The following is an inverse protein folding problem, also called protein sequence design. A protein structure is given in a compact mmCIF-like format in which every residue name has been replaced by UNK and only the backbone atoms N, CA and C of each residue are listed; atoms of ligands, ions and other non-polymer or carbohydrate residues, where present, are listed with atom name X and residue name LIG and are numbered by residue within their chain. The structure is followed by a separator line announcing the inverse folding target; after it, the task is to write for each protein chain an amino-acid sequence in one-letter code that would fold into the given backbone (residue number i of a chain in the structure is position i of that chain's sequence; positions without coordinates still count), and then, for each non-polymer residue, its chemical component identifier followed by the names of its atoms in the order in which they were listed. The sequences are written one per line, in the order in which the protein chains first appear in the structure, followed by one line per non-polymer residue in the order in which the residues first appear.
data_IF_906073862273
#
_entry.id   IF_906073862273
#
_cell.length_a   1.000
_cell.length_b   1.000
_cell.length_c   1.000
_cell.angle_alpha   90.00
_cell.angle_beta   90.00
_cell.angle_gamma   90.00
#
_symmetry.space_group_name_H-M   'P 1'
#
loop_
_entity.id
_entity.type
_entity.pdbx_description
1 polymer ?
#
# COMPACT_ATOMS: atom_id res chain seq x y z
N UNK A 1 -77.95 16.04 41.63
CA UNK A 1 -76.75 14.91 41.99
C UNK A 1 -76.21 14.85 41.07
N UNK A 2 -75.19 15.54 41.14
CA UNK A 2 -73.69 16.09 40.47
C UNK A 2 -73.09 14.77 41.11
N UNK A 3 -72.36 13.97 40.21
CA UNK A 3 -71.34 13.22 41.06
C UNK A 3 -70.36 13.66 40.48
N UNK A 4 -69.46 13.92 41.23
CA UNK A 4 -67.53 14.76 40.79
C UNK A 4 -67.33 13.24 40.46
N UNK A 5 -66.34 13.19 39.96
CA UNK A 5 -65.70 12.54 39.25
C UNK A 5 -64.16 13.03 38.95
N UNK A 6 -63.27 12.28 40.04
CA UNK A 6 -62.18 13.17 41.16
C UNK A 6 -61.07 12.86 39.49
N UNK A 7 -60.86 14.26 39.22
CA UNK A 7 -59.76 14.08 38.14
C UNK A 7 -58.43 13.09 38.20
N UNK A 8 -58.05 13.28 39.47
CA UNK A 8 -57.20 12.51 40.04
C UNK A 8 -56.99 10.82 40.27
N UNK A 9 -58.32 10.55 39.97
CA UNK A 9 -58.32 8.81 40.19
C UNK A 9 -57.82 8.37 38.71
N UNK A 10 -58.52 9.20 37.76
CA UNK A 10 -57.91 8.42 36.38
C UNK A 10 -56.26 8.63 35.99
N UNK A 11 -55.47 9.76 36.63
CA UNK A 11 -54.04 9.58 36.52
C UNK A 11 -53.40 8.59 37.10
N UNK A 12 -54.01 8.02 38.76
CA UNK A 12 -53.14 7.40 39.28
C UNK A 12 -53.61 5.95 38.42
N UNK A 13 -54.91 5.25 37.87
CA UNK A 13 -54.57 4.32 36.79
C UNK A 13 -53.94 4.43 35.32
N UNK A 14 -53.87 5.31 34.65
CA UNK A 14 -52.87 5.48 34.03
C UNK A 14 -51.15 5.67 34.10
N UNK A 15 -51.16 5.88 35.64
CA UNK A 15 -49.45 5.45 35.99
C UNK A 15 -49.03 4.04 36.56
N UNK A 16 -50.48 3.80 37.34
CA UNK A 16 -50.24 2.37 36.92
C UNK A 16 -50.43 1.33 36.40
N UNK A 17 -51.37 1.43 34.56
CA UNK A 17 -50.93 0.86 33.11
C UNK A 17 -49.70 1.32 32.88
N UNK A 18 -49.07 2.60 32.95
CA UNK A 18 -47.39 2.65 32.57
C UNK A 18 -46.49 2.24 33.44
N UNK A 19 -46.49 2.27 34.75
CA UNK A 19 -45.92 1.14 35.56
C UNK A 19 -45.86 -0.23 35.12
N UNK A 20 -47.41 -0.81 34.74
CA UNK A 20 -47.47 -2.21 34.38
C UNK A 20 -46.86 -2.53 33.22
N UNK A 21 -46.86 -1.35 32.41
CA UNK A 21 -45.82 -1.85 30.87
C UNK A 21 -44.66 -1.83 30.62
N UNK A 22 -43.94 -1.10 32.07
CA UNK A 22 -42.35 -1.09 31.92
C UNK A 22 -41.32 -2.53 32.46
N UNK A 23 -42.52 -3.20 32.79
CA UNK A 23 -42.36 -4.39 33.60
C UNK A 23 -41.90 -5.87 32.69
N UNK A 24 -42.06 -5.52 31.32
CA UNK A 24 -42.09 -6.54 30.00
C UNK A 24 -41.05 -5.83 29.55
N UNK A 25 -39.68 -5.91 30.18
CA UNK A 25 -38.14 -6.39 29.13
C UNK A 25 -38.39 -7.45 29.29
N UNK A 26 -37.81 -8.05 27.88
CA UNK A 26 -37.64 -9.61 27.60
C UNK A 26 -36.06 -9.70 28.52
N UNK A 27 -36.04 -10.10 29.99
CA UNK A 27 -34.95 -10.49 30.57
C UNK A 27 -33.96 -11.06 29.50
N UNK A 28 -32.60 -10.81 28.90
CA UNK A 28 -32.23 -11.63 28.30
C UNK A 28 -31.88 -13.21 29.14
N UNK A 29 -32.07 -14.44 28.71
CA UNK A 29 -31.96 -15.35 29.29
C UNK A 29 -30.65 -15.78 29.84
N UNK A 30 -30.12 -15.36 31.50
CA UNK A 30 -28.97 -16.01 32.16
C UNK A 30 -27.81 -15.08 32.05
N UNK A 31 -28.02 -14.78 33.43
CA UNK A 31 -27.07 -13.77 33.97
C UNK A 31 -25.98 -14.82 34.45
N UNK A 32 -25.03 -15.53 33.50
CA UNK A 32 -23.80 -16.49 33.33
C UNK A 32 -22.76 -15.50 33.60
N UNK A 33 -22.02 -15.05 34.26
CA UNK A 33 -20.64 -14.62 33.88
C UNK A 33 -20.33 -14.79 32.86
N UNK A 34 -20.04 -13.96 31.43
CA UNK A 34 -19.57 -14.50 30.09
C UNK A 34 -18.19 -15.42 31.07
N UNK A 35 -18.49 -16.59 30.09
CA UNK A 35 -17.58 -17.87 30.35
C UNK A 35 -16.26 -17.60 29.95
N UNK A 36 -15.00 -17.87 30.41
CA UNK A 36 -13.49 -17.25 29.93
C UNK A 36 -13.30 -17.27 28.53
N UNK A 37 -13.89 -18.48 27.74
CA UNK A 37 -13.67 -19.01 26.21
C UNK A 37 -14.42 -18.30 26.07
N UNK A 38 -15.69 -17.19 26.23
CA UNK A 38 -16.69 -16.57 25.18
C UNK A 38 -15.71 -14.86 25.05
N UNK A 39 -15.38 -14.57 26.02
CA UNK A 39 -14.34 -13.21 26.23
C UNK A 39 -13.37 -13.40 25.45
N UNK A 40 -13.01 -14.66 25.44
CA UNK A 40 -11.56 -14.51 24.90
C UNK A 40 -11.69 -14.95 23.01
N UNK A 41 -13.54 -15.31 22.50
CA UNK A 41 -13.76 -15.27 21.74
C UNK A 41 -13.96 -14.27 20.77
N UNK A 42 -14.73 -13.25 21.73
CA UNK A 42 -14.97 -12.03 21.46
C UNK A 42 -13.68 -11.14 21.45
N UNK A 43 -12.66 -11.21 22.05
CA UNK A 43 -11.28 -10.46 22.01
C UNK A 43 -10.56 -10.87 20.96
N UNK A 44 -10.50 -12.23 20.38
CA UNK A 44 -9.95 -12.43 19.37
C UNK A 44 -10.66 -12.43 18.17
N UNK A 45 -12.06 -12.30 17.83
CA UNK A 45 -12.82 -11.56 16.88
C UNK A 45 -12.29 -10.25 16.73
N UNK A 46 -12.25 -9.26 17.65
CA UNK A 46 -12.25 -8.03 17.91
C UNK A 46 -10.50 -7.73 17.00
N UNK A 47 -9.72 -8.68 17.70
CA UNK A 47 -8.41 -8.72 16.91
C UNK A 47 -8.10 -9.12 15.25
N UNK A 48 -9.09 -9.52 15.04
CA UNK A 48 -9.24 -9.99 13.61
C UNK A 48 -9.62 -9.26 12.68
N UNK A 49 -11.01 -8.58 13.48
CA UNK A 49 -11.46 -7.03 12.50
C UNK A 49 -10.36 -5.88 12.27
N UNK A 50 -9.89 -5.54 13.41
CA UNK A 50 -8.56 -4.83 13.62
C UNK A 50 -7.61 -5.23 12.28
N UNK A 51 -7.09 -5.86 12.45
CA UNK A 51 -5.96 -6.48 11.19
C UNK A 51 -6.44 -6.77 9.87
N UNK A 52 -7.68 -6.57 9.72
CA UNK A 52 -8.07 -6.66 8.03
C UNK A 52 -8.69 -5.03 8.45
N UNK A 53 -8.78 -4.24 9.00
CA UNK A 53 -9.29 -2.85 9.17
C UNK A 53 -7.78 -2.21 8.75
N UNK A 54 -6.73 -2.35 9.43
CA UNK A 54 -4.96 -2.06 9.14
C UNK A 54 -4.89 -2.48 7.52
N UNK A 55 -4.94 -3.73 7.67
CA UNK A 55 -5.17 -4.14 5.98
C UNK A 55 -5.92 -3.42 4.79
N UNK A 56 -7.38 -3.54 5.07
CA UNK A 56 -7.47 -2.33 3.98
C UNK A 56 -7.35 -0.93 4.09
N UNK A 57 -6.77 -0.04 5.08
CA UNK A 57 -6.17 0.92 5.30
C UNK A 57 -4.85 0.84 4.43
N UNK A 58 -4.16 0.27 4.42
CA UNK A 58 -2.93 -0.12 4.02
C UNK A 58 -3.17 -0.52 2.58
N UNK A 59 -4.55 -1.23 2.12
CA UNK A 59 -4.65 -1.29 0.95
C UNK A 59 -5.03 0.46 0.39
N UNK A 60 -5.72 0.73 0.66
CA UNK A 60 -6.22 2.05 0.41
C UNK A 60 -5.20 3.43 0.32
N UNK A 61 -4.37 3.21 1.22
CA UNK A 61 -2.99 4.35 1.02
C UNK A 61 -2.00 3.75 -0.22
N UNK A 62 -1.93 2.80 -0.25
CA UNK A 62 -0.74 2.30 -0.87
C UNK A 62 -1.83 2.13 -2.62
N UNK A 63 -3.04 2.14 -2.55
CA UNK A 63 -3.70 2.16 -3.62
C UNK A 63 -3.76 4.00 -4.38
N UNK A 64 -3.93 4.97 -3.31
CA UNK A 64 -3.80 6.18 -3.44
C UNK A 64 -2.01 6.48 -3.99
N UNK A 65 -1.17 6.19 -2.97
CA UNK A 65 0.03 6.56 -3.82
C UNK A 65 0.18 5.76 -5.26
N UNK A 66 -0.27 4.78 -5.48
CA UNK A 66 0.10 4.10 -7.06
C UNK A 66 -0.77 5.28 -7.58
N UNK A 67 -1.98 5.66 -7.21
CA UNK A 67 -2.41 7.04 -8.34
C UNK A 67 -1.71 7.99 -8.19
N UNK A 68 -1.42 8.75 -7.17
CA UNK A 68 -0.48 9.83 -7.44
C UNK A 68 0.90 9.27 -8.48
N UNK A 69 1.43 8.18 -7.78
CA UNK A 69 2.85 8.15 -8.73
C UNK A 69 3.04 7.90 -9.87
N UNK A 70 1.61 6.97 -10.52
CA UNK A 70 0.67 6.76 -11.95
C UNK A 70 0.40 8.27 -13.13
N UNK A 71 -0.26 8.94 -11.85
CA UNK A 71 -0.37 10.67 -12.59
C UNK A 71 0.64 11.22 -12.57
N UNK A 72 1.72 11.59 -11.56
CA UNK A 72 3.02 11.87 -11.67
C UNK A 72 3.98 10.95 -13.08
N UNK A 73 4.33 10.03 -13.24
CA UNK A 73 4.78 9.20 -13.91
C UNK A 73 4.09 9.56 -15.64
N UNK A 74 2.70 9.77 -15.53
CA UNK A 74 1.76 9.56 -16.62
C UNK A 74 2.05 11.31 -17.09
N UNK A 75 2.34 12.38 -16.06
CA UNK A 75 3.00 13.37 -16.78
C UNK A 75 4.31 13.71 -16.74
N UNK A 76 5.37 13.00 -16.91
CA UNK A 76 6.34 13.11 -16.81
C UNK A 76 6.75 12.50 -18.34
N UNK A 77 5.78 11.43 -18.52
CA UNK A 77 5.70 10.86 -19.75
C UNK A 77 5.32 11.96 -20.63
N UNK A 78 4.32 12.33 -20.29
CA UNK A 78 3.69 13.13 -21.39
C UNK A 78 4.49 14.55 -21.60
N UNK A 79 5.08 14.99 -20.69
CA UNK A 79 6.18 15.82 -20.62
C UNK A 79 7.47 15.87 -21.42
N UNK A 80 8.37 14.25 -21.53
CA UNK A 80 9.41 13.31 -22.58
C UNK A 80 8.30 13.68 -23.49
N UNK A 81 7.29 13.65 -23.87
CA UNK A 81 7.18 13.17 -25.75
C UNK A 81 6.62 14.87 -26.32
N UNK A 82 6.15 15.90 -25.12
CA UNK A 82 6.26 17.32 -25.44
C UNK A 82 7.32 17.52 -26.09
N UNK A 83 8.16 17.88 -24.84
CA UNK A 83 10.26 18.07 -25.24
C UNK A 83 10.72 17.52 -26.04
N UNK A 84 10.50 16.39 -26.79
CA UNK A 84 10.93 15.84 -27.58
C UNK A 84 10.30 16.43 -28.36
N UNK A 85 9.16 17.02 -29.19
CA UNK A 85 8.67 17.53 -30.35
C UNK A 85 9.27 18.97 -30.66
N UNK A 86 9.06 19.74 -29.40
CA UNK A 86 9.83 20.84 -29.21
C UNK A 86 11.28 20.70 -29.72
N UNK A 87 12.03 19.50 -29.22
CA UNK A 87 13.63 19.63 -30.03
C UNK A 87 13.51 19.36 -31.41
N UNK A 88 12.43 18.61 -31.65
CA UNK A 88 12.32 18.55 -32.98
C UNK A 88 11.93 19.61 -33.74
N UNK A 89 11.19 19.99 -33.45
CA UNK A 89 10.69 21.82 -34.31
C UNK A 89 11.84 22.56 -33.90
N UNK A 90 12.88 22.69 -32.88
CA UNK A 90 13.91 23.67 -32.85
C UNK A 90 15.03 23.43 -33.66
N UNK A 91 14.98 22.03 -34.33
CA UNK A 91 16.54 21.50 -35.07
C UNK A 91 15.64 21.73 -35.89
N UNK A 92 14.71 21.78 -36.68
CA UNK A 92 13.95 22.04 -37.83
C UNK A 92 14.01 23.62 -38.10
N UNK A 93 13.96 24.08 -36.99
CA UNK A 93 14.30 25.96 -37.68
C UNK A 93 15.87 26.36 -37.52
N UNK A 94 16.32 25.10 -36.27
CA UNK A 94 17.88 26.03 -36.46
C UNK A 94 18.01 25.66 -37.99
N UNK A 95 17.80 24.57 -38.14
CA UNK A 95 18.34 24.07 -39.68
C UNK A 95 18.21 24.78 -40.87
N UNK A 96 16.63 25.47 -40.58
CA UNK A 96 16.28 26.31 -42.16
C UNK A 96 16.47 27.59 -41.79
N UNK A 97 17.04 28.03 -40.78
CA UNK A 97 17.27 29.28 -40.40
C UNK A 97 18.83 29.26 -41.13
N UNK A 98 19.82 28.43 -40.53
CA UNK A 98 21.80 28.29 -41.13
C UNK A 98 21.05 28.23 -42.60
N UNK A 99 20.38 27.16 -43.32
CA UNK A 99 20.09 26.83 -44.66
C UNK A 99 19.69 28.20 -45.25
N UNK A 100 19.51 29.70 -45.04
CA UNK A 100 19.24 30.62 -45.49
C UNK A 100 20.25 31.33 -45.37
N UNK A 101 21.64 31.15 -44.97
CA UNK A 101 22.66 31.81 -44.68
C UNK A 101 24.14 31.36 -45.18
N UNK A 102 24.22 29.74 -44.90
CA UNK A 102 25.34 28.93 -45.33
C UNK A 102 24.83 27.82 -45.96
N UNK A 103 23.67 27.88 -46.74
CA UNK A 103 23.58 26.68 -47.71
C UNK A 103 22.88 25.24 -47.05
N UNK A 104 21.75 24.57 -47.11
CA UNK A 104 20.89 23.67 -46.00
C UNK A 104 21.88 22.07 -45.83
N UNK A 105 23.37 22.46 -46.93
CA UNK A 105 23.97 20.65 -46.38
C UNK A 105 25.15 20.82 -45.24
N UNK A 106 25.32 22.57 -45.75
CA UNK A 106 26.22 22.68 -44.55
C UNK A 106 25.80 23.25 -43.01
N UNK A 107 24.48 23.85 -43.03
CA UNK A 107 23.12 23.96 -42.01
C UNK A 107 23.19 22.65 -41.19
N UNK A 108 23.07 21.57 -42.01
CA UNK A 108 22.45 19.84 -41.50
C UNK A 108 23.59 19.74 -40.64
N UNK A 109 24.90 19.73 -41.04
CA UNK A 109 26.56 19.44 -40.63
C UNK A 109 26.66 20.02 -39.29
N UNK A 110 26.11 21.53 -39.38
CA UNK A 110 26.16 21.95 -38.19
C UNK A 110 25.23 21.38 -36.97
N UNK A 111 24.09 21.39 -37.37
CA UNK A 111 22.93 20.76 -36.34
C UNK A 111 23.29 19.06 -36.32
N UNK A 112 23.74 18.74 -37.15
CA UNK A 112 24.37 17.61 -36.35
C UNK A 112 25.36 17.14 -35.47
N UNK A 113 26.29 18.37 -35.72
CA UNK A 113 27.36 18.50 -34.37
C UNK A 113 27.10 18.93 -33.27
N UNK A 114 25.85 20.17 -32.78
CA UNK A 114 25.31 19.81 -31.91
C UNK A 114 24.66 19.25 -31.34
N UNK A 115 23.84 18.41 -31.89
CA UNK A 115 23.37 16.59 -31.39
C UNK A 115 24.26 16.02 -31.20
N UNK A 116 25.63 15.70 -31.59
CA UNK A 116 26.16 14.90 -31.31
C UNK A 116 27.08 15.05 -29.63
N UNK A 117 27.38 16.52 -29.73
CA UNK A 117 27.69 17.09 -28.42
C UNK A 117 26.48 17.09 -27.84
N UNK A 118 25.59 16.96 -27.64
CA UNK A 118 24.31 16.60 -26.49
C UNK A 118 24.33 15.18 -26.46
N UNK A 119 24.51 14.39 -27.43
CA UNK A 119 24.27 12.60 -27.25
C UNK A 119 25.27 12.34 -26.21
N UNK A 120 26.81 13.03 -26.86
CA UNK A 120 27.85 12.57 -26.09
C UNK A 120 27.76 12.77 -24.16
N UNK A 121 26.97 14.40 -23.99
CA UNK A 121 27.21 14.80 -22.82
C UNK A 121 26.14 13.43 -21.67
N UNK A 122 24.72 13.66 -22.68
CA UNK A 122 23.80 12.75 -22.24
C UNK A 122 24.34 11.39 -21.67
N UNK A 123 25.14 10.94 -22.48
CA UNK A 123 25.59 9.12 -22.91
C UNK A 123 26.56 8.91 -21.67
N UNK A 124 27.29 9.86 -20.98
CA UNK A 124 28.26 10.45 -20.50
C UNK A 124 27.85 10.15 -18.81
N UNK A 125 26.70 11.45 -18.60
CA UNK A 125 26.04 11.62 -17.82
C UNK A 125 25.38 10.15 -17.39
N UNK A 126 24.17 9.75 -18.41
CA UNK A 126 23.81 8.32 -18.06
C UNK A 126 24.47 6.82 -17.52
N UNK A 127 25.76 7.09 -18.17
CA UNK A 127 26.57 6.30 -17.72
C UNK A 127 27.54 6.27 -16.46
N UNK A 128 27.26 7.40 -15.65
CA UNK A 128 27.88 7.99 -14.63
C UNK A 128 26.68 7.42 -13.54
N UNK A 129 25.48 7.63 -13.85
CA UNK A 129 23.89 7.33 -13.41
C UNK A 129 24.00 5.93 -12.95
N UNK A 130 24.25 5.20 -13.89
CA UNK A 130 23.83 3.49 -13.62
C UNK A 130 25.22 2.94 -13.57
N UNK A 131 26.36 3.48 -12.99
CA UNK A 131 27.46 2.85 -12.48
C UNK A 131 27.39 3.48 -11.16
N UNK A 132 26.48 4.32 -10.47
CA UNK A 132 25.90 4.58 -9.13
C UNK A 132 25.33 3.61 -8.68
N UNK A 133 24.34 3.68 -9.58
CA UNK A 133 23.21 2.28 -8.68
C UNK A 133 23.77 0.87 -9.18
N UNK A 134 24.68 0.67 -10.05
CA UNK A 134 25.59 -0.61 -9.71
C UNK A 134 26.65 -0.95 -8.96
N UNK A 135 26.83 -0.28 -8.36
CA UNK A 135 27.95 0.11 -7.24
C UNK A 135 27.38 -0.75 -6.18
N UNK A 136 25.74 -1.24 -5.93
CA UNK A 136 25.18 -1.94 -5.06
C UNK A 136 24.97 -3.48 -4.95
N UNK A 137 26.02 -4.32 -5.22
CA UNK A 137 26.23 -5.45 -5.35
C UNK A 137 26.34 -6.59 -4.11
N UNK A 138 26.78 -5.52 -3.12
CA UNK A 138 26.58 -6.39 -1.64
C UNK A 138 25.11 -7.17 -1.22
N UNK A 139 24.21 -6.57 -2.11
CA UNK A 139 23.11 -6.67 -1.62
C UNK A 139 22.42 -7.77 -2.30
N UNK A 140 22.84 -8.10 -3.48
CA UNK A 140 22.57 -9.06 -4.32
C UNK A 140 23.15 -10.23 -4.03
N UNK A 141 24.56 -10.03 -3.73
CA UNK A 141 25.26 -11.40 -3.17
C UNK A 141 24.68 -11.57 -1.40
N UNK A 142 24.38 -10.88 -0.62
CA UNK A 142 23.30 -11.27 0.59
C UNK A 142 22.46 -12.22 0.27
N UNK A 143 21.59 -11.63 -0.73
CA UNK A 143 20.02 -12.60 -1.12
C UNK A 143 20.31 -14.22 -1.56
N UNK A 144 22.07 -13.73 -2.30
CA UNK A 144 22.24 -15.61 -2.68
C UNK A 144 22.97 -16.29 -1.14
N UNK A 145 23.29 -15.35 -0.10
CA UNK A 145 23.90 -16.22 0.55
C UNK A 145 22.87 -17.06 1.89
N UNK A 146 21.56 -16.72 1.22
CA UNK A 146 20.90 -17.04 1.98
C UNK A 146 19.46 -18.69 1.60
N UNK A 147 20.23 -19.32 0.73
CA UNK A 147 19.27 -20.62 0.64
C UNK A 147 19.41 -21.47 1.58
N UNK A 148 20.20 -21.10 2.48
CA UNK A 148 20.89 -22.08 3.71
C UNK A 148 19.48 -22.14 4.97
N UNK A 149 18.93 -21.00 5.19
CA UNK A 149 17.96 -21.25 6.20
C UNK A 149 16.42 -21.28 6.28
N UNK A 150 16.29 -21.78 4.87
CA UNK A 150 14.83 -22.51 4.64
C UNK A 150 15.01 -23.97 4.67
N UNK A 151 15.97 -24.67 4.44
CA UNK A 151 15.73 -25.76 4.72
C UNK A 151 16.13 -25.98 5.95
N UNK A 152 14.94 -26.95 6.45
CA UNK A 152 14.62 -27.30 7.99
C UNK A 152 15.57 -28.08 8.60
N UNK A 153 16.35 -27.71 9.99
CA UNK A 153 16.75 -28.80 10.06
C UNK A 153 16.54 -30.07 11.08
N UNK A 154 15.41 -30.55 9.90
CA UNK A 154 14.89 -31.65 10.30
C UNK A 154 15.79 -33.45 10.35
N UNK A 155 16.45 -33.79 10.88
CA UNK A 155 17.31 -35.15 11.32
C UNK A 155 18.41 -35.23 12.36
N UNK A 156 19.02 -34.44 13.14
CA UNK A 156 20.19 -34.62 13.63
C UNK A 156 19.95 -34.44 15.21
N UNK A 157 19.17 -34.69 15.81
CA UNK A 157 19.70 -35.27 16.80
C UNK A 157 18.38 -36.07 17.61
N UNK A 158 18.25 -37.38 17.44
CA UNK A 158 17.92 -38.15 18.87
C UNK A 158 18.57 -39.25 18.77
N UNK A 159 18.78 -40.18 17.95
CA UNK A 159 18.76 -41.59 17.23
C UNK A 159 20.03 -42.50 17.90
N UNK A 160 21.23 -41.42 17.61
CA UNK A 160 22.44 -42.31 17.43
C UNK A 160 22.84 -43.02 19.06
N UNK A 161 22.25 -42.50 20.15
CA UNK A 161 22.81 -42.89 21.29
C UNK A 161 22.05 -43.73 22.26
N UNK A 162 20.48 -44.42 21.39
CA UNK A 162 19.70 -45.31 22.18
C UNK A 162 20.36 -46.89 21.57
N UNK A 163 21.28 -47.15 20.62
CA UNK A 163 21.87 -48.28 19.89
C UNK A 163 22.88 -48.77 20.86
N UNK A 164 23.94 -47.86 21.29
CA UNK A 164 24.84 -48.76 22.21
C UNK A 164 24.16 -48.93 23.31
N UNK A 165 23.53 -48.35 24.02
CA UNK A 165 23.32 -49.18 25.49
C UNK A 165 22.68 -50.08 25.72
N UNK A 166 21.92 -50.42 24.58
CA UNK A 166 21.09 -51.81 24.53
C UNK A 166 22.05 -53.18 24.17
N UNK A 167 23.34 -53.25 24.01
CA UNK A 167 24.18 -53.94 23.86
C UNK A 167 24.88 -54.23 24.69
N UNK A 168 25.57 -53.66 26.01
CA UNK A 168 26.37 -53.76 27.12
C UNK A 168 25.98 -54.93 28.31
#
# INVERSE_FOLDING_TARGET
MSVDRDPFAASAAAEQAAAARTATTPQPASGGQPSLGELVGEVTRDLSTLVRQEVELAKAEAAQSAKRAGKGAGMFGGAGVAGHMVLLFLSLALWSALGTVMGGGWAALVVAAVWAVVAAILALRGRNELREVQGMPQTAESVKKIPGALRGHDEQSHSVDQSKEMNA
#
